data_IF_189261212141
#
_entry.id   IF_189261212141
#
_cell.length_a   1.000
_cell.length_b   1.000
_cell.length_c   1.000
_cell.angle_alpha   90.00
_cell.angle_beta   90.00
_cell.angle_gamma   90.00
#
_symmetry.space_group_name_H-M   'P 1'
#
loop_
_entity.id
_entity.type
_entity.pdbx_description
1 polymer ?
#
# COMPACT_ATOMS: atom_id res chain seq x y z
N UNK A 1 6.31 17.25 8.04
CA UNK A 1 5.35 16.80 6.34
C UNK A 1 4.03 16.74 5.99
N UNK A 2 3.03 16.09 7.21
CA UNK A 2 1.63 16.67 7.00
C UNK A 2 1.17 18.51 7.08
N UNK A 3 1.86 19.02 7.81
CA UNK A 3 1.57 20.07 7.86
C UNK A 3 1.68 21.23 6.35
N UNK A 4 3.03 20.62 6.10
CA UNK A 4 3.67 21.00 4.33
C UNK A 4 2.61 21.12 3.44
N UNK A 5 2.42 19.62 3.58
CA UNK A 5 1.15 19.37 2.31
C UNK A 5 0.19 19.68 2.35
N UNK A 6 -0.32 20.41 3.76
CA UNK A 6 -1.50 20.88 4.13
C UNK A 6 -1.78 23.18 3.85
N UNK A 7 -0.17 23.45 4.35
CA UNK A 7 0.10 24.66 3.53
C UNK A 7 0.33 24.89 2.33
N UNK A 8 0.55 23.65 1.34
CA UNK A 8 0.84 23.26 -0.24
C UNK A 8 -0.57 23.48 -0.68
N UNK A 9 -1.65 23.05 -0.30
CA UNK A 9 -2.82 22.65 -0.40
C UNK A 9 -3.82 23.83 -0.41
N UNK A 10 -3.74 24.55 0.70
CA UNK A 10 -4.18 26.02 0.88
C UNK A 10 -3.61 26.77 -0.31
N UNK A 11 -2.80 26.67 -0.46
CA UNK A 11 -1.67 27.69 -1.43
C UNK A 11 -2.96 27.25 -2.62
N UNK A 12 -2.71 25.87 -3.30
CA UNK A 12 -3.26 25.53 -4.50
C UNK A 12 -4.41 25.96 -4.67
N UNK A 13 -5.37 25.85 -3.27
CA UNK A 13 -6.96 26.02 -3.29
C UNK A 13 -7.44 27.69 -3.63
N UNK A 14 -6.10 28.44 -3.45
CA UNK A 14 -6.54 30.10 -3.40
C UNK A 14 -7.08 30.14 -2.34
N UNK A 15 -7.23 29.59 -1.28
CA UNK A 15 -7.99 30.25 0.42
C UNK A 15 -6.81 31.01 0.85
N UNK A 16 -7.90 31.78 1.97
CA UNK A 16 -6.95 32.37 3.42
C UNK A 16 -6.73 31.53 4.24
N UNK A 17 -5.88 31.54 5.52
CA UNK A 17 -5.70 30.41 6.20
C UNK A 17 -6.92 30.70 6.83
N UNK A 18 -7.21 32.12 7.42
CA UNK A 18 -8.52 32.35 8.04
C UNK A 18 -9.86 31.76 7.54
N UNK A 19 -9.79 31.37 6.29
CA UNK A 19 -11.32 30.65 5.81
C UNK A 19 -11.01 29.15 6.11
N UNK A 20 -9.99 28.54 5.82
CA UNK A 20 -9.46 27.22 6.57
C UNK A 20 -9.66 27.63 7.98
N UNK A 21 -9.28 28.02 8.57
CA UNK A 21 -9.40 28.03 9.86
C UNK A 21 -11.08 27.87 10.70
N UNK A 22 -11.95 28.55 9.72
CA UNK A 22 -13.13 28.93 10.21
C UNK A 22 -13.76 27.60 9.68
N UNK A 23 -13.72 27.12 8.65
CA UNK A 23 -14.06 25.68 8.08
C UNK A 23 -13.61 24.67 8.90
N UNK A 24 -12.82 24.37 9.58
CA UNK A 24 -12.07 23.25 10.52
C UNK A 24 -12.82 23.77 11.84
N UNK A 25 -13.18 24.91 12.58
CA UNK A 25 -13.70 25.21 13.60
C UNK A 25 -12.53 25.26 14.60
N UNK A 26 -11.45 26.75 14.23
CA UNK A 26 -10.23 26.56 15.05
C UNK A 26 -10.06 28.30 14.80
N UNK A 27 -9.18 28.01 15.80
CA UNK A 27 -8.22 29.86 15.45
C UNK A 27 -7.69 30.34 14.44
N UNK A 28 -7.49 31.09 14.02
CA UNK A 28 -6.12 31.07 12.61
C UNK A 28 -5.12 31.37 13.34
N UNK A 29 -4.69 31.53 14.96
CA UNK A 29 -3.94 31.58 15.44
C UNK A 29 -3.41 29.70 15.70
N UNK A 30 -4.20 28.75 16.88
CA UNK A 30 -4.13 27.89 16.03
C UNK A 30 -3.60 26.88 15.03
N UNK A 31 -4.16 27.33 13.67
CA UNK A 31 -4.25 26.99 12.35
C UNK A 31 -2.36 27.25 12.11
N UNK A 32 -1.97 28.97 12.50
CA UNK A 32 -0.98 29.01 12.13
C UNK A 32 0.14 28.43 12.82
N UNK A 33 0.05 28.21 14.08
CA UNK A 33 0.59 27.65 14.80
C UNK A 33 1.17 25.99 14.54
N UNK A 34 -0.40 25.37 14.19
CA UNK A 34 -0.17 23.73 13.61
C UNK A 34 0.89 24.08 12.49
N UNK A 35 0.54 24.92 11.16
CA UNK A 35 1.44 24.82 10.15
C UNK A 35 3.02 25.28 10.55
N UNK A 36 3.56 25.84 11.40
CA UNK A 36 4.64 25.75 11.43
C UNK A 36 4.98 25.05 12.21
N UNK A 37 4.61 24.04 12.63
CA UNK A 37 4.99 22.69 13.53
C UNK A 37 5.06 23.06 15.11
N UNK A 38 4.53 24.00 15.20
CA UNK A 38 4.76 24.20 16.54
C UNK A 38 3.28 23.76 17.85
N UNK A 39 2.16 23.56 16.89
CA UNK A 39 1.32 22.80 17.71
C UNK A 39 0.87 21.83 16.87
N UNK A 40 -0.29 21.20 17.42
CA UNK A 40 -1.39 20.02 17.13
C UNK A 40 -2.69 20.34 16.67
N UNK A 41 -3.23 20.25 15.83
CA UNK A 41 -4.80 19.96 15.83
C UNK A 41 -5.69 19.05 16.47
N UNK A 42 -6.67 18.89 17.41
CA UNK A 42 -7.02 17.86 17.67
C UNK A 42 -7.98 16.97 16.27
N UNK A 43 -7.82 16.12 16.78
CA UNK A 43 -8.47 14.90 15.75
C UNK A 43 -9.90 15.63 14.57
N UNK A 44 -10.60 16.03 15.53
CA UNK A 44 -12.00 16.26 14.51
C UNK A 44 -11.73 17.64 13.91
N UNK A 45 -10.78 18.32 14.27
CA UNK A 45 -9.90 19.65 13.21
C UNK A 45 -9.20 19.14 12.19
N UNK A 46 -8.64 18.09 12.78
CA UNK A 46 -7.44 17.80 11.23
C UNK A 46 -8.22 16.71 10.52
N UNK A 47 -9.12 16.03 10.63
CA UNK A 47 -9.97 15.15 9.52
C UNK A 47 -10.97 16.16 8.86
N UNK A 48 -11.68 17.68 9.30
CA UNK A 48 -11.99 18.26 8.70
C UNK A 48 -11.05 19.06 7.72
N UNK A 49 -9.56 19.34 8.15
CA UNK A 49 -8.64 19.87 7.39
C UNK A 49 -8.66 18.64 6.19
N UNK A 50 -8.54 17.97 6.47
CA UNK A 50 -7.79 16.79 4.85
C UNK A 50 -9.09 16.71 4.60
N UNK A 51 -10.53 16.71 4.85
CA UNK A 51 -11.70 16.96 4.16
C UNK A 51 -11.72 18.01 3.31
N UNK A 52 -11.59 19.15 3.64
CA UNK A 52 -11.71 20.74 3.01
C UNK A 52 -10.62 20.98 1.48
N UNK A 53 -9.44 20.69 2.32
CA UNK A 53 -8.49 20.14 1.63
C UNK A 53 -8.83 19.58 0.12
N UNK A 54 -9.66 18.75 0.44
CA UNK A 54 -9.60 17.43 -0.63
C UNK A 54 -8.36 16.46 -0.43
N UNK A 55 -7.78 16.52 0.56
CA UNK A 55 -6.83 14.91 0.29
C UNK A 55 -7.21 13.90 0.58
N UNK A 56 -6.86 12.89 -0.70
CA UNK A 56 -8.07 11.80 -0.56
C UNK A 56 -6.73 10.66 -0.09
N UNK A 57 -7.37 11.00 1.69
CA UNK A 57 -6.64 9.52 2.01
C UNK A 57 -7.22 7.94 1.76
N UNK A 58 -9.12 8.54 1.54
CA UNK A 58 -9.81 7.38 1.36
C UNK A 58 -9.61 6.78 0.40
N UNK A 59 -8.62 6.79 -0.91
CA UNK A 59 -8.11 6.13 -1.77
C UNK A 59 -7.22 4.76 -1.22
N UNK A 60 -6.41 4.74 0.21
CA UNK A 60 -6.34 3.68 0.81
C UNK A 60 -7.07 2.28 1.70
N UNK A 61 -8.46 3.14 2.22
CA UNK A 61 -8.99 2.26 2.56
C UNK A 61 -9.70 1.56 1.40
N UNK A 62 -10.67 2.55 -0.24
CA UNK A 62 -11.08 1.88 -0.78
C UNK A 62 -10.47 0.69 -1.44
N UNK A 63 -8.86 0.36 -1.73
CA UNK A 63 -8.29 -0.10 -2.48
C UNK A 63 -8.09 -1.52 -1.63
N UNK A 64 -7.97 -0.81 -0.15
CA UNK A 64 -8.24 -2.76 0.64
C UNK A 64 -9.28 -3.16 0.67
N UNK A 65 -10.79 -2.37 0.87
CA UNK A 65 -11.87 -2.98 0.69
C UNK A 65 -11.98 -4.25 -0.40
N UNK A 66 -11.54 -3.00 -1.62
CA UNK A 66 -11.54 -3.63 -3.12
C UNK A 66 -10.80 -5.04 -3.19
N UNK A 67 -9.75 -5.22 -2.32
CA UNK A 67 -9.04 -6.04 -2.62
C UNK A 67 -9.45 -7.59 -1.34
N UNK A 68 -10.08 -7.01 -0.33
CA UNK A 68 -11.00 -8.19 0.27
C UNK A 68 -11.93 -8.63 -0.27
N UNK A 69 -12.64 -7.83 -1.23
CA UNK A 69 -13.90 -8.30 -2.30
C UNK A 69 -13.66 -9.41 -3.15
N UNK A 70 -12.07 -9.01 -3.71
CA UNK A 70 -11.71 -9.60 -4.86
C UNK A 70 -11.08 -11.07 -4.36
N UNK A 71 -10.15 -10.88 -2.65
CA UNK A 71 -9.71 -12.40 -2.11
C UNK A 71 -10.96 -12.98 -1.77
N UNK A 72 -12.13 -12.69 -1.42
CA UNK A 72 -12.84 -13.48 -1.20
C UNK A 72 -14.15 -14.07 -2.39
N UNK A 73 -13.67 -13.84 -3.28
CA UNK A 73 -14.20 -13.78 -4.72
C UNK A 73 -13.89 -15.05 -5.24
N UNK A 74 -12.36 -15.13 -5.06
CA UNK A 74 -11.21 -15.88 -5.87
C UNK A 74 -11.26 -17.42 -4.91
N UNK A 75 -11.34 -17.28 -3.73
CA UNK A 75 -11.83 -18.17 -2.56
C UNK A 75 -13.09 -19.11 -2.73
N UNK A 76 -14.16 -18.43 -3.23
CA UNK A 76 -15.38 -18.66 -3.60
C UNK A 76 -15.06 -19.28 -4.62
N UNK A 77 -14.70 -19.03 -5.70
CA UNK A 77 -14.09 -19.60 -7.58
C UNK A 77 -13.31 -20.46 -7.10
N UNK A 78 -12.66 -21.21 -5.98
CA UNK A 78 -11.45 -22.00 -5.47
C UNK A 78 -10.17 -22.06 -6.40
N UNK A 79 -9.81 -20.75 -6.84
CA UNK A 79 -8.52 -20.13 -7.53
C UNK A 79 -7.41 -19.84 -6.53
N UNK A 80 -6.28 -20.68 -6.69
CA UNK A 80 -5.26 -21.14 -5.97
C UNK A 80 -4.68 -19.91 -5.59
N UNK A 81 -3.77 -19.69 -4.80
CA UNK A 81 -2.89 -18.49 -4.68
C UNK A 81 -1.72 -18.25 -5.79
N UNK A 82 -1.58 -19.09 -6.13
CA UNK A 82 -0.25 -19.30 -7.63
C UNK A 82 -1.26 -19.00 -8.53
N UNK A 83 -2.38 -19.54 -9.00
CA UNK A 83 -2.93 -18.81 -10.15
C UNK A 83 -3.12 -17.68 -9.60
N UNK A 84 -3.46 -16.82 -8.53
CA UNK A 84 -4.20 -15.56 -8.27
C UNK A 84 -2.21 -14.45 -8.69
N UNK A 85 -1.84 -15.36 -8.14
CA UNK A 85 -0.32 -14.04 -8.48
C UNK A 85 0.41 -14.11 -9.60
N UNK A 86 -0.93 -14.94 -10.78
CA UNK A 86 -0.25 -14.83 -12.21
C UNK A 86 -0.89 -14.18 -13.67
N UNK A 87 -2.39 -14.27 -12.82
CA UNK A 87 -3.93 -13.62 -13.25
C UNK A 87 -2.96 -11.71 -14.26
N UNK A 88 -3.53 -11.74 -15.03
CA UNK A 88 -3.25 -9.94 -15.50
C UNK A 88 -4.52 -9.55 -14.82
N UNK A 89 -4.45 -7.82 -15.16
CA UNK A 89 -5.82 -7.30 -14.64
C UNK A 89 -7.05 -7.80 -15.47
N UNK A 90 -7.07 -8.16 -16.67
CA UNK A 90 -8.16 -8.39 -17.28
C UNK A 90 -8.73 -9.70 -16.66
N UNK A 91 -7.67 -10.55 -16.74
CA UNK A 91 -8.34 -12.03 -16.10
C UNK A 91 -8.64 -11.96 -14.65
N UNK A 92 -8.46 -10.83 -13.87
CA UNK A 92 -9.05 -11.05 -12.29
C UNK A 92 -9.96 -9.93 -12.34
N UNK A 93 -10.32 -9.25 -13.20
CA UNK A 93 -11.57 -8.20 -14.21
C UNK A 93 -13.00 -9.39 -14.51
N UNK A 94 -12.88 -10.32 -15.40
CA UNK A 94 -13.86 -10.83 -15.47
C UNK A 94 -14.05 -12.09 -14.28
N UNK A 95 -13.08 -12.48 -13.34
CA UNK A 95 -13.32 -13.53 -12.50
C UNK A 95 -14.14 -13.27 -11.51
N UNK A 96 -13.94 -11.76 -11.06
CA UNK A 96 -14.71 -11.35 -10.21
C UNK A 96 -15.54 -9.90 -10.33
N UNK A 97 -16.49 -9.79 -11.64
CA UNK A 97 -17.03 -8.82 -12.37
C UNK A 97 -16.23 -7.42 -11.57
N UNK A 98 -15.87 -7.26 -11.33
CA UNK A 98 -15.20 -5.75 -10.94
C UNK A 98 -14.02 -4.81 -11.82
N UNK A 99 -15.46 -4.21 -12.51
CA UNK A 99 -14.37 -3.41 -13.57
C UNK A 99 -13.69 -2.14 -13.29
N UNK A 100 -13.88 -1.93 -12.06
CA UNK A 100 -13.16 -1.19 -11.06
C UNK A 100 -11.65 -1.05 -11.05
N UNK A 101 -11.13 -2.59 -11.00
CA UNK A 101 -10.08 -2.62 -11.22
C UNK A 101 -9.38 -2.25 -12.29
N UNK A 102 -9.74 -1.92 -13.25
CA UNK A 102 -9.06 -1.59 -14.71
C UNK A 102 -8.66 -0.06 -14.37
N UNK A 103 -9.01 0.66 -13.26
CA UNK A 103 -8.34 1.83 -13.00
C UNK A 103 -7.35 1.86 -12.24
N UNK A 104 -7.00 0.92 -11.84
CA UNK A 104 -5.14 0.30 -11.15
C UNK A 104 -4.45 0.18 -12.63
N UNK A 105 -3.20 0.70 -12.35
CA UNK A 105 -2.08 1.13 -13.20
C UNK A 105 -1.50 -0.62 -13.40
N UNK A 106 -1.75 -0.60 -14.32
CA UNK A 106 -0.69 -2.05 -15.00
C UNK A 106 0.57 -1.69 -15.70
N UNK A 107 1.75 -2.49 -14.30
CA UNK A 107 2.75 -1.26 -14.77
C UNK A 107 3.84 -2.97 -14.88
N UNK A 108 5.12 -2.45 -15.51
CA UNK A 108 6.63 -3.92 -15.23
C UNK A 108 7.40 -3.42 -14.06
N UNK A 109 7.72 -4.26 -14.09
CA UNK A 109 9.26 -4.27 -12.82
C UNK A 109 10.14 -2.97 -12.77
N UNK A 110 10.80 -2.44 -13.97
CA UNK A 110 10.91 -1.65 -14.25
C UNK A 110 10.31 0.47 -13.47
N UNK A 111 8.80 -0.02 -14.67
CA UNK A 111 8.23 0.93 -14.23
C UNK A 111 7.78 1.16 -12.86
N UNK A 112 7.46 0.02 -12.20
CA UNK A 112 6.84 0.03 -10.85
C UNK A 112 8.60 0.69 -9.71
N UNK A 113 9.55 0.12 -10.11
CA UNK A 113 10.89 0.79 -9.47
C UNK A 113 11.00 2.43 -9.28
N UNK A 114 10.10 2.54 -10.82
CA UNK A 114 10.69 4.36 -11.02
C UNK A 114 9.64 5.16 -10.15
N UNK A 115 8.39 4.53 -10.44
CA UNK A 115 7.10 5.19 -8.85
C UNK A 115 7.51 4.82 -8.29
N UNK A 116 7.94 3.89 -7.44
CA UNK A 116 8.31 4.20 -6.03
C UNK A 116 10.30 5.07 -5.58
N UNK A 117 10.62 5.15 -6.59
CA UNK A 117 12.07 6.33 -6.31
C UNK A 117 11.03 7.59 -6.78
N UNK A 118 9.88 7.87 -7.80
CA UNK A 118 10.14 9.34 -7.70
C UNK A 118 9.05 10.13 -7.07
N UNK A 119 8.24 8.58 -6.44
CA UNK A 119 7.10 9.06 -5.03
C UNK A 119 5.99 10.50 -5.69
N UNK A 120 5.87 10.74 -7.38
CA UNK A 120 4.84 11.24 -8.06
C UNK A 120 3.40 10.15 -7.93
N UNK A 121 3.44 8.91 -7.93
CA UNK A 121 2.51 8.17 -8.24
C UNK A 121 2.46 6.96 -6.66
N UNK A 122 1.11 6.83 -6.34
CA UNK A 122 1.39 5.67 -4.88
C UNK A 122 1.53 4.15 -6.31
N UNK A 123 2.52 3.38 -5.43
CA UNK A 123 2.75 2.20 -5.87
C UNK A 123 1.59 1.63 -5.45
N UNK A 124 0.88 1.74 -4.16
CA UNK A 124 -0.19 0.99 -4.08
C UNK A 124 -1.42 1.12 -5.37
N UNK A 125 -1.32 2.06 -5.72
CA UNK A 125 -2.22 2.69 -7.28
C UNK A 125 -2.13 1.54 -8.49
N UNK A 126 -0.88 0.66 -8.27
CA UNK A 126 -0.26 -0.59 -9.20
C UNK A 126 -1.50 -1.50 -8.83
N UNK A 127 -1.74 -2.12 -9.94
CA UNK A 127 -2.58 -3.60 -10.55
C UNK A 127 -1.86 -4.95 -10.04
N UNK A 128 0.07 -4.60 -10.17
CA UNK A 128 1.04 -5.32 -9.71
C UNK A 128 0.77 -5.87 -7.73
N UNK A 129 0.74 -4.45 -7.27
CA UNK A 129 0.58 -4.44 -5.57
C UNK A 129 -0.66 -4.84 -5.67
N UNK A 130 -1.36 -4.35 -6.23
CA UNK A 130 -2.93 -4.98 -5.39
C UNK A 130 -3.06 -6.59 -5.56
N UNK A 131 -2.48 -6.91 -6.58
CA UNK A 131 -2.68 -8.19 -6.99
C UNK A 131 -2.01 -9.22 -5.61
N UNK A 132 -0.61 -8.64 -5.68
CA UNK A 132 -0.16 -9.38 -4.01
C UNK A 132 -0.59 -9.43 -2.79
N UNK A 133 -1.31 -7.73 -2.31
CA UNK A 133 -2.36 -7.75 -1.38
C UNK A 133 -3.93 -8.44 -1.33
N UNK A 134 -4.35 -8.93 -2.54
CA UNK A 134 -5.09 -9.71 -2.99
C UNK A 134 -4.82 -11.16 -2.39
N UNK A 135 -3.89 -11.74 -2.81
CA UNK A 135 -2.86 -12.94 -2.25
C UNK A 135 -2.50 -12.80 -0.91
N UNK A 136 -2.02 -11.51 -0.04
CA UNK A 136 -1.95 -11.49 0.99
C UNK A 136 -3.22 -12.00 1.56
N UNK A 137 -4.42 -11.32 1.19
CA UNK A 137 -5.47 -11.07 1.93
C UNK A 137 -6.00 -12.61 2.55
N UNK A 138 -5.63 -13.61 1.19
CA UNK A 138 -6.34 -14.59 1.07
C UNK A 138 -5.71 -15.63 1.99
N UNK A 139 -4.55 -15.14 2.19
CA UNK A 139 -3.97 -16.17 3.45
C UNK A 139 -4.14 -15.48 4.76
N UNK A 140 -4.70 -14.36 4.81
CA UNK A 140 -5.03 -13.46 6.51
C UNK A 140 -6.48 -14.60 6.83
N UNK A 141 -7.36 -14.50 5.90
CA UNK A 141 -8.84 -15.02 6.28
C UNK A 141 -9.60 -13.85 7.52
N UNK A 142 -10.34 -14.35 7.88
CA UNK A 142 -11.31 -13.37 8.48
C UNK A 142 -10.79 -12.65 9.79
N UNK A 143 -9.92 -13.14 10.73
CA UNK A 143 -9.15 -12.35 11.32
C UNK A 143 -7.65 -12.31 11.40
N UNK A 144 -7.07 -10.92 10.74
CA UNK A 144 -5.68 -11.31 10.76
C UNK A 144 -5.06 -11.10 12.36
N UNK A 145 -3.75 -11.87 12.01
CA UNK A 145 -2.73 -11.65 13.28
C UNK A 145 -1.61 -11.21 12.68
N UNK A 146 -0.50 -11.04 13.59
CA UNK A 146 0.74 -10.95 13.21
C UNK A 146 1.33 -12.42 12.64
N UNK A 147 0.72 -13.44 13.16
CA UNK A 147 1.46 -14.51 13.06
C UNK A 147 1.10 -14.64 11.40
N UNK A 148 -0.60 -14.95 11.46
CA UNK A 148 -1.09 -15.22 10.09
C UNK A 148 -0.32 -14.15 8.90
N UNK A 149 -0.07 -13.32 9.17
CA UNK A 149 0.82 -11.96 8.32
C UNK A 149 1.90 -12.30 7.77
N UNK A 150 2.50 -12.87 9.09
CA UNK A 150 4.26 -13.44 8.81
C UNK A 150 4.15 -14.49 7.94
N UNK A 151 2.92 -15.18 8.40
CA UNK A 151 3.20 -17.08 7.50
C UNK A 151 2.79 -16.75 6.05
N UNK A 152 1.91 -15.36 5.72
CA UNK A 152 1.78 -15.18 4.59
C UNK A 152 2.77 -14.64 3.50
N UNK A 153 3.46 -13.89 4.16
CA UNK A 153 4.38 -13.63 3.21
C UNK A 153 5.65 -14.63 3.17
N UNK A 154 5.81 -15.91 4.29
CA UNK A 154 6.77 -16.77 3.64
C UNK A 154 5.91 -17.24 2.54
N UNK A 155 4.53 -17.98 2.78
CA UNK A 155 4.31 -18.49 1.71
C UNK A 155 4.08 -18.08 0.14
N UNK A 156 4.13 -16.34 0.49
CA UNK A 156 4.33 -15.44 -0.86
C UNK A 156 5.75 -15.62 -1.62
N UNK A 157 6.80 -15.54 -0.29
CA UNK A 157 7.74 -15.91 -0.79
C UNK A 157 8.53 -16.91 -1.43
N UNK A 158 7.88 -17.98 -1.07
CA UNK A 158 8.61 -18.91 -1.47
C UNK A 158 7.78 -19.39 -2.93
N UNK A 159 6.43 -18.85 -3.42
CA UNK A 159 5.43 -18.45 -4.67
C UNK A 159 6.95 -17.91 -5.12
N UNK A 160 7.07 -16.73 -4.98
CA UNK A 160 7.35 -15.78 -5.83
C UNK A 160 8.92 -16.27 -6.24
N UNK A 161 9.47 -17.20 -5.17
CA UNK A 161 10.86 -17.65 -5.52
C UNK A 161 12.12 -16.06 -4.77
N UNK A 162 11.04 -15.43 -3.90
CA UNK A 162 11.92 -13.97 -3.52
C UNK A 162 13.38 -14.43 -2.20
N UNK A 163 13.44 -16.03 -1.59
CA UNK A 163 14.13 -16.02 -1.38
C UNK A 163 15.22 -17.29 -2.01
N UNK A 164 16.39 -17.23 -2.02
CA UNK A 164 17.21 -18.15 -2.19
C UNK A 164 17.14 -19.64 -1.64
N UNK A 165 16.84 -20.84 -2.14
CA UNK A 165 16.89 -22.03 -1.60
C UNK A 165 17.77 -21.76 -0.44
N UNK A 166 18.84 -22.11 -0.77
CA UNK A 166 20.26 -22.23 -0.14
C UNK A 166 19.95 -21.76 1.22
N UNK A 167 19.31 -20.27 1.39
CA UNK A 167 19.52 -19.80 2.63
C UNK A 167 18.51 -20.36 3.58
N UNK A 168 17.83 -20.86 2.93
CA UNK A 168 16.58 -22.03 3.30
C UNK A 168 17.25 -23.31 4.27
N UNK A 169 18.07 -23.74 3.32
CA UNK A 169 18.47 -25.18 3.49
C UNK A 169 19.80 -25.03 4.65
N UNK A 170 20.21 -23.88 5.41
CA UNK A 170 21.09 -23.59 5.99
C UNK A 170 20.27 -24.02 8.12
N UNK A 171 19.20 -24.19 7.78
CA UNK A 171 18.08 -25.17 8.73
C UNK A 171 17.85 -23.86 9.60
N UNK A 172 17.67 -22.27 9.52
CA UNK A 172 17.54 -21.86 10.44
C UNK A 172 15.87 -21.13 9.77
N UNK A 173 15.19 -22.09 10.10
CA UNK A 173 13.64 -21.89 9.50
C UNK A 173 12.97 -20.80 10.49
N UNK A 174 13.45 -19.63 11.10
CA UNK A 174 12.94 -18.50 11.54
C UNK A 174 12.27 -17.78 10.68
N UNK A 175 10.82 -17.49 10.26
CA UNK A 175 10.33 -16.40 9.74
C UNK A 175 10.62 -15.05 9.82
N UNK A 176 11.36 -14.91 10.96
CA UNK A 176 12.63 -13.82 11.23
C UNK A 176 13.28 -13.27 10.24
N UNK A 177 14.28 -14.28 9.80
CA UNK A 177 15.10 -14.10 9.00
C UNK A 177 14.73 -13.86 7.33
N UNK A 178 12.96 -14.33 6.98
CA UNK A 178 12.47 -14.18 6.11
C UNK A 178 11.56 -12.76 5.72
N UNK A 179 11.40 -11.87 6.99
CA UNK A 179 10.80 -10.80 7.24
C UNK A 179 12.06 -9.82 7.17
N UNK A 180 13.36 -9.66 7.92
CA UNK A 180 14.60 -9.19 7.72
C UNK A 180 14.59 -9.37 5.96
N UNK A 181 14.85 -10.29 5.34
CA UNK A 181 15.01 -10.29 4.33
C UNK A 181 14.21 -9.47 3.02
N UNK A 182 12.71 -9.83 3.54
CA UNK A 182 12.04 -9.11 2.78
C UNK A 182 12.04 -6.94 2.75
N UNK A 183 12.20 -6.99 3.94
CA UNK A 183 12.25 -5.77 4.80
C UNK A 183 13.57 -5.39 4.47
N UNK A 184 14.54 -6.04 4.05
CA UNK A 184 16.26 -5.34 3.97
C UNK A 184 16.14 -5.33 2.40
N UNK A 185 15.18 -5.73 1.27
CA UNK A 185 14.87 -6.12 -0.03
C UNK A 185 14.22 -4.35 -0.24
N UNK A 186 13.37 -4.40 0.53
CA UNK A 186 12.58 -3.48 0.54
C UNK A 186 13.04 -1.93 0.25
N UNK A 187 14.06 -2.27 1.48
CA UNK A 187 14.81 -0.87 2.12
C UNK A 187 15.81 -0.15 1.09
N UNK A 188 16.43 -1.61 -0.08
CA UNK A 188 17.25 -0.94 -0.57
C UNK A 188 16.27 -0.66 -2.24
N UNK A 189 15.48 -0.62 -1.93
CA UNK A 189 14.40 -0.09 -3.44
C UNK A 189 13.82 0.84 -2.87
N UNK A 190 13.16 1.32 -1.47
CA UNK A 190 12.49 2.18 -1.21
C UNK A 190 13.43 2.98 -0.21
N UNK A 191 14.79 3.06 -0.25
CA UNK A 191 15.78 3.83 0.73
C UNK A 191 15.09 3.77 2.32
N UNK A 192 15.42 4.84 3.11
CA UNK A 192 15.84 4.49 4.53
C UNK A 192 14.23 4.44 5.53
N UNK A 193 13.10 4.35 4.44
CA UNK A 193 12.13 4.49 5.32
C UNK A 193 11.21 3.47 4.85
N UNK A 194 11.04 1.90 4.39
CA UNK A 194 10.82 1.16 4.16
C UNK A 194 9.41 0.90 5.84
N UNK A 195 7.85 1.41 5.34
CA UNK A 195 6.75 1.05 5.52
C UNK A 195 6.55 -0.26 6.14
N UNK A 196 5.78 -0.54 7.04
CA UNK A 196 5.07 -1.90 7.42
C UNK A 196 4.38 -2.78 6.41
N UNK A 197 4.49 -1.97 5.19
CA UNK A 197 4.03 -2.55 4.14
C UNK A 197 5.11 -3.05 2.91
N UNK A 198 6.39 -2.97 3.81
CA UNK A 198 7.40 -3.11 2.98
C UNK A 198 7.58 -4.70 2.73
N UNK A 199 7.45 -5.52 3.09
CA UNK A 199 7.21 -7.23 2.68
C UNK A 199 6.49 -7.49 1.44
N UNK A 200 5.44 -7.16 1.32
CA UNK A 200 4.28 -6.78 0.00
C UNK A 200 4.68 -6.49 -1.34
N UNK A 201 5.58 -4.79 -1.42
CA UNK A 201 6.43 -4.62 -2.13
C UNK A 201 6.99 -5.21 -2.77
N UNK A 202 8.13 -5.61 -1.83
CA UNK A 202 9.49 -6.89 -1.95
C UNK A 202 9.20 -8.40 -3.11
N UNK A 203 7.97 -8.71 -2.25
CA UNK A 203 7.51 -9.74 -2.94
C UNK A 203 6.81 -9.54 -4.52
N UNK A 204 6.16 -7.65 -4.63
CA UNK A 204 5.69 -7.44 -5.40
C UNK A 204 6.70 -7.27 -7.19
N UNK A 205 8.07 -6.49 -6.63
CA UNK A 205 9.13 -6.85 -7.77
C UNK A 205 9.61 -7.84 -7.82
N UNK A 206 9.61 -8.50 -6.77
CA UNK A 206 10.41 -10.14 -7.55
C UNK A 206 9.57 -10.95 -8.22
N UNK A 207 7.90 -10.86 -7.98
CA UNK A 207 7.02 -11.35 -8.74
C UNK A 207 7.00 -10.76 -10.37
N UNK A 208 7.49 -9.54 -10.18
CA UNK A 208 7.26 -8.99 -11.68
C UNK A 208 8.83 -9.25 -12.53
N UNK A 209 9.89 -9.14 -11.48
CA UNK A 209 11.34 -9.56 -12.17
C UNK A 209 11.35 -10.52 -12.97
N UNK A 210 10.58 -12.30 -12.40
CA UNK A 210 10.75 -13.32 -12.97
C UNK A 210 9.76 -13.68 -14.12
N UNK A 211 9.10 -12.94 -14.89
CA UNK A 211 7.98 -12.63 -15.83
C UNK A 211 8.82 -12.52 -17.24
N UNK A 212 10.31 -12.07 -17.34
CA UNK A 212 11.03 -12.45 -18.27
C UNK A 212 11.44 -13.52 -18.99
#
# INVERSE_FOLDING_TARGET
MLHKIIQERIFLAGISQAKVAEEIHTTPIQLSLYLRGEASLNNKSLERCIEVLDININVYHNRFEMAKIVASQMIKSKIPIEEVMNLSKIQMINITGIEDLDTLLDVDASTLERIIKCGLVDYEGTYPFFRMMVAHIMQLGDKATTKKAMNSWITLSSITNSIDKTNLLLGIASGVLVLGTLMQAAITILGKSGGLLSPLLSLTINSLSKKR
#
